data_IF_652682125434
#
_entry.id   IF_652682125434
#
_cell.length_a   1.000
_cell.length_b   1.000
_cell.length_c   1.000
_cell.angle_alpha   90.00
_cell.angle_beta   90.00
_cell.angle_gamma   90.00
#
_symmetry.space_group_name_H-M   'P 1'
#
loop_
_entity.id
_entity.type
_entity.pdbx_description
1 polymer ?
#
# COMPACT_ATOMS: atom_id res chain seq x y z
N UNK A 1 -3.51 17.58 20.07
CA UNK A 1 -4.74 17.94 20.02
C UNK A 1 -5.13 17.65 20.97
N UNK A 2 -6.61 18.06 21.63
CA UNK A 2 -7.51 18.02 22.57
C UNK A 2 -8.81 17.45 22.13
N UNK A 3 -9.27 16.45 21.73
CA UNK A 3 -10.38 15.81 21.41
C UNK A 3 -11.31 16.02 22.77
N UNK A 4 -12.54 16.07 22.20
CA UNK A 4 -13.80 16.19 23.50
C UNK A 4 -14.90 15.26 23.18
N UNK A 5 -15.30 14.57 22.12
CA UNK A 5 -16.34 13.81 21.73
C UNK A 5 -15.68 12.65 20.84
N UNK A 6 -16.89 11.71 20.95
CA UNK A 6 -16.20 10.32 19.95
C UNK A 6 -16.13 10.39 18.95
N UNK A 7 -17.30 11.66 18.63
CA UNK A 7 -16.87 11.77 16.96
C UNK A 7 -15.47 11.82 16.66
N UNK A 8 -14.95 13.16 17.05
CA UNK A 8 -13.56 13.76 16.72
C UNK A 8 -12.80 12.42 16.66
N UNK A 9 -12.69 11.99 18.29
CA UNK A 9 -12.05 10.65 18.37
C UNK A 9 -12.13 9.66 16.69
N UNK A 10 -13.24 9.50 16.58
CA UNK A 10 -13.31 8.54 15.42
C UNK A 10 -12.70 9.65 13.72
N UNK A 11 -12.99 10.77 14.11
CA UNK A 11 -12.27 11.66 12.58
C UNK A 11 -10.98 11.97 12.63
N UNK A 12 -10.21 11.75 13.86
CA UNK A 12 -8.91 11.64 14.21
C UNK A 12 -7.99 10.67 13.61
N UNK A 13 -8.61 9.40 14.07
CA UNK A 13 -8.20 7.82 13.69
C UNK A 13 -8.17 7.63 12.49
N UNK A 14 -9.28 8.21 11.41
CA UNK A 14 -9.69 7.68 9.88
C UNK A 14 -8.39 9.07 9.81
N UNK A 15 -8.00 10.04 10.14
CA UNK A 15 -7.35 11.20 9.50
C UNK A 15 -5.88 10.53 9.41
N UNK A 16 -5.72 9.94 11.21
CA UNK A 16 -4.57 9.16 11.14
C UNK A 16 -4.28 8.01 10.49
N UNK A 17 -5.23 7.32 9.84
CA UNK A 17 -5.10 6.20 8.95
C UNK A 17 -4.89 6.65 7.32
N UNK A 18 -5.85 7.70 7.10
CA UNK A 18 -5.28 7.96 5.80
C UNK A 18 -3.89 8.44 5.50
N UNK A 19 -3.36 9.71 6.59
CA UNK A 19 -2.14 10.19 6.26
C UNK A 19 -0.71 8.88 6.29
N UNK A 20 -1.18 7.72 7.54
CA UNK A 20 -0.38 6.98 7.14
C UNK A 20 -0.29 5.91 6.00
N UNK A 21 -1.20 5.85 5.56
CA UNK A 21 -1.33 5.39 4.14
C UNK A 21 -0.86 5.81 3.14
N UNK A 22 -0.85 7.41 3.01
CA UNK A 22 -0.75 8.20 1.84
C UNK A 22 0.95 8.58 2.04
N UNK A 23 1.65 8.33 3.87
CA UNK A 23 2.85 8.44 3.72
C UNK A 23 3.73 6.94 3.39
N UNK A 24 3.45 6.12 3.67
CA UNK A 24 3.62 5.15 3.10
C UNK A 24 3.97 4.58 1.45
N UNK A 25 2.91 5.15 1.06
CA UNK A 25 2.24 5.07 -0.34
C UNK A 25 3.52 5.56 -0.94
N UNK A 26 4.01 6.67 -0.47
CA UNK A 26 4.55 8.14 -1.14
C UNK A 26 6.04 7.97 -0.88
N UNK A 27 6.02 7.36 -0.14
CA UNK A 27 7.55 6.57 0.61
C UNK A 27 8.54 5.14 -0.37
N UNK A 28 7.27 4.50 -0.90
CA UNK A 28 7.21 3.46 -1.34
C UNK A 28 8.09 3.78 -2.99
N UNK A 29 6.90 4.83 -3.13
CA UNK A 29 7.01 5.64 -5.07
C UNK A 29 8.55 6.48 -4.49
N UNK A 30 8.70 7.13 -4.02
CA UNK A 30 10.58 7.47 -4.08
C UNK A 30 11.32 6.08 -4.14
N UNK A 31 10.87 5.51 -2.92
CA UNK A 31 12.58 4.26 -2.95
C UNK A 31 12.25 3.55 -4.45
N UNK A 32 11.14 3.27 -5.13
CA UNK A 32 10.91 2.38 -6.50
C UNK A 32 11.40 3.56 -7.56
N UNK A 33 11.53 5.32 -7.11
CA UNK A 33 12.19 6.07 -8.38
C UNK A 33 14.00 6.34 -8.02
N UNK A 34 14.37 5.92 -6.78
CA UNK A 34 15.69 5.30 -6.30
C UNK A 34 16.44 4.44 -6.71
N UNK A 35 15.61 3.39 -7.23
CA UNK A 35 16.03 2.04 -7.67
C UNK A 35 16.01 2.05 -9.24
N UNK A 36 16.92 2.77 -9.68
CA UNK A 36 17.84 2.71 -11.32
C UNK A 36 17.86 1.71 -11.86
N UNK A 37 18.52 0.51 -11.20
CA UNK A 37 19.56 -0.79 -11.37
C UNK A 37 19.24 -1.77 -11.33
N UNK A 38 17.63 -1.96 -10.75
CA UNK A 38 16.52 -3.30 -10.71
C UNK A 38 15.55 -3.17 -10.85
N UNK A 39 15.51 -3.38 -12.10
CA UNK A 39 13.50 -3.36 -13.09
C UNK A 39 12.84 -4.32 -12.11
N UNK A 40 13.01 -5.42 -11.72
CA UNK A 40 12.90 -6.24 -10.57
C UNK A 40 11.77 -5.60 -9.44
N UNK A 41 12.77 -5.19 -8.82
CA UNK A 41 12.72 -4.59 -7.40
C UNK A 41 11.61 -3.01 -7.40
N UNK A 42 11.43 -2.29 -9.15
CA UNK A 42 10.80 -1.54 -9.72
C UNK A 42 9.89 -1.61 -9.65
N UNK A 43 9.58 -2.98 -10.03
CA UNK A 43 7.89 -3.24 -10.55
C UNK A 43 7.19 -4.15 -9.15
N UNK A 44 7.89 -4.94 -8.44
CA UNK A 44 7.34 -5.46 -6.93
C UNK A 44 6.88 -3.53 -6.07
N UNK A 45 8.09 -2.81 -6.40
CA UNK A 45 7.35 -1.34 -5.51
C UNK A 45 6.47 -0.96 -6.22
N UNK A 46 6.05 -0.78 -7.71
CA UNK A 46 4.74 -0.19 -8.19
C UNK A 46 3.55 -1.25 -7.95
N UNK A 47 3.84 -2.14 -8.05
CA UNK A 47 2.93 -3.68 -7.28
C UNK A 47 2.59 -3.17 -5.82
N UNK A 48 3.22 -2.74 -4.72
CA UNK A 48 3.00 -2.93 -3.67
C UNK A 48 2.24 -1.17 -3.21
N UNK A 49 2.06 -0.21 -4.14
CA UNK A 49 2.01 1.18 -4.40
C UNK A 49 0.42 0.93 -4.59
N UNK A 50 0.15 -0.01 -5.68
CA UNK A 50 -1.29 0.07 -6.22
C UNK A 50 -1.82 -1.26 -4.75
N UNK A 51 -1.11 -1.27 -3.58
CA UNK A 51 -2.30 -1.82 -2.02
C UNK A 51 -2.11 -1.30 -1.24
N UNK A 52 -1.99 0.03 -1.16
CA UNK A 52 -2.25 1.31 -0.56
C UNK A 52 -3.34 1.78 0.10
N UNK A 53 -4.54 2.20 0.78
CA UNK A 53 -5.72 2.61 0.81
C UNK A 53 -5.44 4.24 0.32
N UNK A 54 -5.47 4.27 -1.08
CA UNK A 54 -5.66 5.56 -1.74
C UNK A 54 -7.09 5.57 -2.31
N UNK A 55 -7.27 7.19 -2.41
CA UNK A 55 -8.22 7.63 -2.59
C UNK A 55 -8.30 7.25 -4.60
N UNK A 56 -9.63 6.97 -5.02
CA UNK A 56 -9.74 6.76 -6.22
C UNK A 56 -9.05 6.96 -7.60
N UNK A 57 -8.17 8.85 -7.44
CA UNK A 57 -7.59 9.12 -8.24
C UNK A 57 -6.48 8.76 -8.32
N UNK A 58 -6.04 8.69 -7.13
CA UNK A 58 -4.33 8.40 -7.02
C UNK A 58 -4.38 7.07 -6.81
N UNK A 59 -5.21 5.60 -6.84
CA UNK A 59 -5.24 4.77 -7.17
C UNK A 59 -5.07 4.60 -8.17
N UNK A 60 -6.02 4.96 -9.10
CA UNK A 60 -5.82 4.78 -10.72
C UNK A 60 -4.33 5.25 -11.29
N UNK A 61 -3.85 6.23 -10.87
CA UNK A 61 -2.48 6.74 -11.03
C UNK A 61 -1.58 5.28 -11.12
N UNK A 62 -1.84 5.22 -9.91
CA UNK A 62 -0.70 3.70 -9.90
C UNK A 62 -0.79 2.59 -9.89
N UNK A 63 -2.46 2.01 -10.35
CA UNK A 63 -2.39 1.04 -11.16
C UNK A 63 -2.27 1.35 -12.65
N UNK A 64 -2.10 2.37 -13.35
CA UNK A 64 -1.63 2.98 -14.41
C UNK A 64 -0.13 2.63 -14.95
N UNK A 65 1.08 2.54 -13.95
CA UNK A 65 1.79 3.06 -13.62
C UNK A 65 2.13 1.66 -13.31
N UNK A 66 1.75 0.21 -12.68
CA UNK A 66 1.80 -0.90 -12.38
C UNK A 66 1.79 -1.32 -13.65
N UNK A 67 0.57 -1.06 -14.46
CA UNK A 67 0.04 -1.96 -15.72
C UNK A 67 0.89 -1.54 -16.79
N UNK A 68 1.63 -0.58 -16.59
CA UNK A 68 2.90 -0.07 -17.70
C UNK A 68 4.20 -1.51 -17.38
N UNK A 69 4.71 -1.00 -16.16
CA UNK A 69 5.95 -2.01 -15.68
C UNK A 69 6.19 -2.96 -15.88
N UNK A 70 4.71 -3.74 -15.33
CA UNK A 70 4.59 -4.99 -15.59
C UNK A 70 4.43 -5.79 -17.29
N UNK A 71 3.86 -4.43 -17.93
CA UNK A 71 3.61 -5.06 -19.58
C UNK A 71 5.03 -5.08 -20.12
N UNK A 72 6.19 -4.39 -19.66
CA UNK A 72 7.31 -4.09 -20.14
C UNK A 72 8.32 -4.97 -20.16
N UNK A 73 7.61 -5.56 -18.70
CA UNK A 73 8.60 -6.36 -18.22
C UNK A 73 8.51 -7.86 -18.22
N UNK A 74 7.59 -7.91 -19.89
CA UNK A 74 6.68 -9.19 -20.40
C UNK A 74 6.08 -10.15 -19.17
N UNK A 75 5.80 -9.23 -17.90
CA UNK A 75 5.03 -10.40 -16.62
C UNK A 75 3.31 -10.00 -16.88
N UNK A 76 2.71 -10.37 -18.16
CA UNK A 76 1.55 -10.17 -18.75
C UNK A 76 0.28 -10.71 -17.43
N UNK A 77 0.39 -11.91 -16.82
CA UNK A 77 -0.45 -12.19 -15.85
C UNK A 77 -1.05 -11.53 -15.27
N UNK A 78 0.08 -10.48 -14.52
CA UNK A 78 0.15 -9.42 -13.32
C UNK A 78 0.01 -8.28 -14.12
N UNK A 79 0.07 -7.70 -15.86
CA UNK A 79 -0.10 -6.72 -16.19
C UNK A 79 -1.67 -6.91 -16.34
N UNK A 80 -2.11 -8.01 -16.80
CA UNK A 80 -3.62 -8.27 -17.24
C UNK A 80 -4.33 -7.74 -15.57
N UNK A 81 -4.29 -8.46 -15.17
CA UNK A 81 -4.97 -8.10 -13.56
C UNK A 81 -4.71 -6.68 -13.05
N UNK A 82 -3.86 -5.82 -13.25
CA UNK A 82 -3.77 -4.46 -12.91
C UNK A 82 -4.52 -3.77 -14.05
N UNK A 83 -4.88 -4.15 -14.86
CA UNK A 83 -5.39 -3.47 -15.78
C UNK A 83 -7.02 -4.03 -15.62
N UNK A 84 -7.61 -5.22 -15.03
CA UNK A 84 -8.66 -5.32 -15.01
C UNK A 84 -9.13 -4.32 -13.71
N UNK A 85 -8.24 -4.27 -12.61
CA UNK A 85 -8.80 -2.92 -11.49
C UNK A 85 -8.50 -1.94 -12.16
N UNK A 86 -7.90 -1.83 -12.70
CA UNK A 86 -7.91 -0.17 -13.51
C UNK A 86 -9.40 0.13 -13.89
N UNK A 87 -9.85 -0.86 -15.16
CA UNK A 87 -11.00 -0.25 -15.52
C UNK A 87 -12.03 -0.43 -14.30
N UNK A 88 -12.25 -0.91 -13.08
CA UNK A 88 -13.00 -1.17 -12.04
C UNK A 88 -13.22 0.05 -11.72
N UNK A 89 -11.97 0.83 -11.81
CA UNK A 89 -12.50 2.34 -11.03
C UNK A 89 -12.72 3.32 -11.95
N UNK A 90 -13.62 3.03 -13.32
CA UNK A 90 -14.09 4.03 -14.34
C UNK A 90 -13.26 4.78 -14.75
N UNK A 91 -11.50 4.46 -15.08
CA UNK A 91 -11.12 6.16 -15.64
C UNK A 91 -11.90 6.30 -17.00
N UNK A 92 -11.28 7.47 -17.12
CA UNK A 92 -10.95 8.17 -18.27
C UNK A 92 -11.11 7.76 -19.62
N UNK A 93 -12.20 7.99 -20.37
CA UNK A 93 -11.99 7.24 -21.90
C UNK A 93 -10.76 6.43 -22.21
N UNK A 94 -9.55 7.47 -22.30
CA UNK A 94 -8.49 7.15 -22.50
C UNK A 94 -7.64 6.44 -22.57
N UNK A 95 -7.92 6.37 -20.75
CA UNK A 95 -6.73 5.89 -20.22
C UNK A 95 -7.82 4.22 -19.80
N UNK A 96 -8.79 4.49 -19.92
CA UNK A 96 -10.02 3.12 -20.47
C UNK A 96 -9.61 2.26 -21.73
N UNK A 97 -9.31 3.02 -22.65
CA UNK A 97 -8.76 2.28 -24.18
C UNK A 97 -7.39 2.17 -24.34
N UNK A 98 -6.68 2.35 -23.08
CA UNK A 98 -5.20 1.77 -22.64
C UNK A 98 -5.33 0.53 -22.09
N UNK A 99 -5.92 0.61 -21.31
CA UNK A 99 -5.59 -0.27 -20.27
C UNK A 99 -6.45 -1.61 -20.76
N UNK A 100 -7.53 -1.85 -22.07
CA UNK A 100 -8.24 -2.49 -22.89
C UNK A 100 -7.01 -3.06 -24.09
N UNK A 101 -6.27 -2.32 -24.60
CA UNK A 101 -5.53 -2.72 -25.51
C UNK A 101 -4.43 -3.95 -24.69
N UNK A 102 -4.30 -2.81 -23.36
CA UNK A 102 -2.99 -3.76 -22.97
C UNK A 102 -3.62 -5.37 -22.34
N UNK A 103 -4.70 -4.92 -21.92
CA UNK A 103 -5.34 -6.42 -21.20
C UNK A 103 -5.69 -7.43 -22.79
N UNK A 104 -5.76 -6.83 -23.97
CA UNK A 104 -6.08 -7.58 -24.93
C UNK A 104 -4.78 -8.20 -25.26
N UNK A 105 -3.72 -7.47 -25.65
CA UNK A 105 -2.54 -7.96 -25.82
C UNK A 105 -1.82 -8.97 -24.59
N UNK A 106 -1.93 -8.68 -23.53
CA UNK A 106 -1.78 -9.74 -22.69
C UNK A 106 -2.40 -10.87 -22.40
N UNK A 107 -3.56 -11.42 -23.53
CA UNK A 107 -4.76 -12.45 -23.17
C UNK A 107 -3.77 -13.32 -24.56
N UNK A 108 -3.43 -12.78 -25.54
CA UNK A 108 -2.75 -13.48 -26.81
C UNK A 108 -1.37 -14.12 -26.43
N UNK A 109 -0.81 -13.72 -25.21
CA UNK A 109 0.79 -14.31 -24.71
C UNK A 109 0.41 -14.39 -23.16
N UNK A 110 -0.04 -14.87 -22.40
CA UNK A 110 -0.18 -15.43 -21.09
C UNK A 110 1.20 -15.15 -20.67
N UNK A 111 1.64 -15.45 -19.15
CA UNK A 111 2.53 -15.64 -18.73
C UNK A 111 3.61 -14.64 -18.05
N UNK A 112 4.52 -14.77 -17.30
CA UNK A 112 5.39 -14.29 -16.20
C UNK A 112 6.64 -14.23 -16.55
N UNK A 113 7.38 -13.56 -17.34
CA UNK A 113 8.96 -13.49 -17.57
C UNK A 113 9.84 -13.09 -16.93
N UNK A 114 9.77 -12.79 -15.13
CA UNK A 114 10.73 -12.87 -14.46
C UNK A 114 9.87 -12.70 -13.17
N UNK A 115 10.51 -13.78 -12.56
CA UNK A 115 9.89 -14.12 -11.07
C UNK A 115 10.04 -12.82 -10.38
N UNK A 116 8.60 -12.04 -9.42
CA UNK A 116 8.82 -11.36 -8.24
C UNK A 116 8.38 -11.75 -6.71
N UNK A 117 8.86 -11.10 -6.19
CA UNK A 117 7.88 -10.83 -4.74
C UNK A 117 7.08 -10.74 -4.54
N UNK A 118 5.81 -10.56 -5.38
CA UNK A 118 4.65 -10.55 -5.38
C UNK A 118 3.60 -10.89 -6.23
N UNK A 119 2.35 -11.62 -5.04
CA UNK A 119 1.83 -12.49 -4.97
C UNK A 119 0.31 -11.84 -5.26
N UNK A 120 -0.67 -11.04 -6.00
CA UNK A 120 -1.68 -11.12 -6.13
C UNK A 120 -2.97 -11.84 -5.66
N UNK A 121 -2.73 -12.57 -5.49
CA UNK A 121 -3.85 -13.99 -4.61
C UNK A 121 -3.59 -13.97 -3.45
N UNK A 122 -2.51 -13.50 -2.77
CA UNK A 122 -2.26 -13.53 -1.14
C UNK A 122 -2.45 -12.60 -0.55
N UNK A 123 -3.60 -11.86 0.43
CA UNK A 123 -3.26 -10.80 0.95
C UNK A 123 -2.38 -10.35 1.56
N UNK A 124 -2.02 -9.33 1.37
CA UNK A 124 -0.59 -8.68 2.96
C UNK A 124 -0.42 -7.20 2.75
N UNK A 125 -0.45 -7.24 3.60
CA UNK A 125 0.12 -5.33 4.30
C UNK A 125 1.79 -5.32 3.53
N UNK A 126 2.16 -4.09 3.44
CA UNK A 126 3.64 -3.31 2.96
C UNK A 126 4.23 -3.13 4.00
N UNK A 127 5.25 -3.89 4.52
CA UNK A 127 6.48 -3.19 5.98
C UNK A 127 6.73 -1.80 5.73
N UNK A 128 6.35 -0.70 6.62
CA UNK A 128 6.91 0.55 6.35
C UNK A 128 8.06 0.58 6.33
N UNK A 129 8.89 0.15 6.66
CA UNK A 129 10.37 0.09 6.51
C UNK A 129 11.57 -0.69 5.77
N UNK A 130 11.17 -1.88 5.24
CA UNK A 130 12.03 -2.22 4.21
C UNK A 130 11.11 -2.42 2.99
N UNK A 131 9.78 -2.11 2.72
CA UNK A 131 8.86 -2.12 1.83
C UNK A 131 8.77 -3.12 1.10
N UNK A 132 8.82 -4.46 2.10
CA UNK A 132 8.35 -5.61 1.44
C UNK A 132 7.04 -6.31 1.92
N UNK A 133 6.49 -7.47 0.98
CA UNK A 133 5.18 -7.70 1.68
C UNK A 133 5.29 -8.26 2.74
N UNK A 134 4.26 -8.64 3.60
CA UNK A 134 4.19 -9.45 4.60
C UNK A 134 2.95 -9.92 4.65
N UNK A 135 2.82 -11.31 4.43
CA UNK A 135 1.66 -12.11 3.86
C UNK A 135 0.75 -12.84 5.01
N UNK A 136 -0.61 -12.67 4.76
CA UNK A 136 -1.36 -13.24 5.52
C UNK A 136 -0.66 -14.26 6.67
N UNK A 137 -1.05 -14.62 7.88
CA UNK A 137 0.27 -16.00 8.04
C UNK A 137 1.40 -15.23 9.00
N UNK A 138 1.91 -14.54 8.25
CA UNK A 138 3.76 -13.98 9.25
C UNK A 138 3.46 -13.40 10.50
N UNK A 139 4.33 -13.60 11.29
CA UNK A 139 4.38 -12.57 12.20
C UNK A 139 4.86 -10.82 11.66
N UNK A 140 3.41 -9.97 12.27
CA UNK A 140 4.26 -8.91 12.15
C UNK A 140 4.26 -8.00 13.35
N UNK A 141 4.39 -6.96 13.18
CA UNK A 141 4.58 -5.46 14.42
C UNK A 141 3.99 -4.69 14.10
N UNK A 142 3.47 -3.87 14.44
CA UNK A 142 2.54 -2.27 14.28
C UNK A 142 3.27 -1.25 15.34
N UNK A 143 2.88 -0.22 14.74
CA UNK A 143 3.53 1.15 15.84
C UNK A 143 2.27 1.14 16.18
N UNK A 144 2.53 1.32 18.09
CA UNK A 144 0.85 1.69 18.45
C UNK A 144 0.14 2.81 18.43
N UNK A 145 1.03 3.94 17.91
CA UNK A 145 0.76 5.34 17.88
C UNK A 145 0.26 5.07 16.27
N UNK A 146 0.82 4.90 15.90
CA UNK A 146 0.02 5.21 13.98
C UNK A 146 -0.53 4.17 13.33
N UNK A 147 -0.46 3.28 13.62
CA UNK A 147 -1.02 1.37 13.74
C UNK A 147 -0.07 0.93 11.68
N UNK A 148 0.95 1.46 11.96
CA UNK A 148 1.88 1.02 10.98
C UNK A 148 2.41 -0.31 11.04
N UNK A 149 2.99 -1.04 9.60
CA UNK A 149 2.82 -2.59 9.75
C UNK A 149 4.23 -2.56 9.81
N UNK A 150 4.92 -3.54 9.93
CA UNK A 150 6.65 -3.75 10.66
C UNK A 150 6.68 -5.25 10.62
N UNK A 151 7.82 -6.06 9.63
CA UNK A 151 8.31 -7.39 9.78
C UNK A 151 8.75 -7.25 11.24
N UNK A 152 8.96 -8.24 11.63
CA UNK A 152 9.17 -8.99 13.40
C UNK A 152 10.34 -8.25 13.55
N UNK A 153 11.38 -8.35 12.56
CA UNK A 153 12.82 -7.79 12.64
C UNK A 153 12.92 -6.49 13.06
N UNK A 154 12.08 -5.41 13.01
CA UNK A 154 11.68 -4.58 13.66
C UNK A 154 11.09 -3.74 14.71
N UNK A 155 10.66 -4.79 15.98
CA UNK A 155 10.54 -4.52 16.51
C UNK A 155 11.51 -4.10 17.96
N UNK A 156 11.18 -3.01 18.36
CA UNK A 156 11.85 -2.23 18.95
C UNK A 156 12.41 -0.89 18.92
N UNK A 157 12.45 -0.78 17.45
CA UNK A 157 13.06 0.10 16.73
C UNK A 157 12.01 1.28 17.00
N UNK A 158 12.36 3.19 16.42
CA UNK A 158 11.61 4.01 16.22
C UNK A 158 10.75 3.69 15.18
N UNK A 159 9.39 4.05 14.93
CA UNK A 159 8.70 4.38 13.86
C UNK A 159 8.94 5.13 13.14
N UNK A 160 9.21 4.32 11.70
CA UNK A 160 9.89 5.31 10.41
C UNK A 160 8.79 5.95 9.44
N UNK A 161 7.38 5.94 10.26
CA UNK A 161 6.67 7.00 9.75
C UNK A 161 6.13 7.93 10.05
N UNK A 162 5.62 7.58 11.78
CA UNK A 162 5.02 8.82 12.65
C UNK A 162 6.55 9.50 13.79
N UNK A 163 7.56 8.66 13.68
CA UNK A 163 8.77 8.60 14.84
C UNK A 163 8.62 9.27 15.81
N UNK A 164 7.61 8.65 16.67
CA UNK A 164 6.43 9.11 18.02
C UNK A 164 6.58 7.57 18.80
N UNK A 165 6.58 6.17 18.12
CA UNK A 165 6.12 5.10 18.68
C UNK A 165 7.54 4.27 18.36
N UNK A 166 7.61 3.27 19.53
CA UNK A 166 8.09 2.00 19.48
C UNK A 166 7.75 1.30 18.80
N UNK A 167 7.98 0.51 17.95
CA UNK A 167 7.78 -0.26 16.60
C UNK A 167 7.60 -1.86 17.87
N UNK A 168 6.08 -2.34 17.66
CA UNK A 168 5.50 -3.27 18.90
C UNK A 168 5.92 -3.22 20.17
N UNK A 169 5.97 -2.11 20.66
CA UNK A 169 5.73 -1.74 22.53
C UNK A 169 4.05 -1.82 22.29
N UNK A 170 3.80 -2.29 23.55
CA UNK A 170 2.51 -2.38 24.31
C UNK A 170 1.55 -0.78 24.69
N UNK A 171 1.81 -0.15 24.06
CA UNK A 171 0.60 1.18 24.27
C UNK A 171 -0.28 1.21 23.43
N UNK A 172 -1.01 2.01 24.25
CA UNK A 172 -2.38 2.22 23.39
C UNK A 172 -2.82 3.32 22.71
N UNK A 173 -1.88 3.62 21.92
CA UNK A 173 -1.71 4.87 21.31
C UNK A 173 -2.79 6.11 21.90
N UNK A 174 -3.85 6.55 21.23
CA UNK A 174 -4.85 7.45 20.91
C UNK A 174 -5.66 6.98 22.13
N UNK A 175 -5.92 7.46 23.25
CA UNK A 175 -6.30 6.90 24.77
C UNK A 175 -7.29 8.43 24.61
N UNK A 176 -8.75 8.06 24.85
CA UNK A 176 -9.62 8.81 25.11
C UNK A 176 -9.52 8.66 26.49
N UNK A 177 -10.41 10.26 26.82
CA UNK A 177 -10.51 11.08 28.57
C UNK A 177 -11.39 9.90 28.96
N UNK A 178 -11.56 9.72 30.37
CA UNK A 178 -12.72 9.09 31.42
C UNK A 178 -14.26 9.80 30.83
N UNK A 179 -13.91 11.11 30.60
CA UNK A 179 -15.65 11.84 29.89
C UNK A 179 -15.61 10.97 28.41
N UNK A 180 -15.14 10.79 27.62
CA UNK A 180 -15.29 10.33 26.28
C UNK A 180 -15.69 8.60 26.21
N UNK A 181 -15.15 8.32 27.49
CA UNK A 181 -15.81 6.83 27.65
C UNK A 181 -17.48 6.60 28.22
N UNK A 182 -17.95 7.97 28.88
CA UNK A 182 -19.16 7.25 29.57
C UNK A 182 -20.25 8.05 28.40
N UNK A 183 -20.02 7.89 27.30
CA UNK A 183 -21.37 7.64 26.20
C UNK A 183 -21.41 6.54 25.78
N UNK A 184 -21.30 5.79 25.88
CA UNK A 184 -21.60 4.40 25.99
C UNK A 184 -22.79 4.10 25.60
#
# INVERSE_FOLDING_TARGET
MVVETRKEVDDVKELLTIAREYCNALRIEIKRKEEKDDPSRQAELAAYFTHCQLQPVHLSLSLRSAMSIFFKLKNFDTAASFSRRLLEQNPPPKVAQQARQVLSACEKSPGEAVALNYDARNPFVTCAKTFTPIYRGTKDCACPFCGAKFVEAAKGELCTVCDMGKIGADASGLTCSPSQLRDR
#
